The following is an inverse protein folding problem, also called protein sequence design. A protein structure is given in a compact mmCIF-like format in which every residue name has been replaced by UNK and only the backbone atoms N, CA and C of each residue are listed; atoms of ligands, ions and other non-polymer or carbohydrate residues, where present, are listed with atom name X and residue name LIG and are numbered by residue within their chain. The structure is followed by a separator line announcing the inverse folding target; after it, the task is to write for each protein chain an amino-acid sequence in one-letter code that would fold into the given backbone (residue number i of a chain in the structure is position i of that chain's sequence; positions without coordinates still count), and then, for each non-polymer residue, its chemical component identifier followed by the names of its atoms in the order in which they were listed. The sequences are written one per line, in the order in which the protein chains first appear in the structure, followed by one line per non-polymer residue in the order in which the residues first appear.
data_IF_672703059736
#
_entry.id   IF_672703059736
#
_cell.length_a   1.000
_cell.length_b   1.000
_cell.length_c   1.000
_cell.angle_alpha   90.00
_cell.angle_beta   90.00
_cell.angle_gamma   90.00
#
_symmetry.space_group_name_H-M   'P 1'
#
loop_
_entity.id
_entity.type
_entity.pdbx_description
1 polymer ?
#
# COMPACT_ATOMS: atom_id res chain seq x y z
N UNK A 1 -13.55 -4.23 7.81
CA UNK A 1 -13.02 -5.62 7.10
C UNK A 1 -11.30 -5.36 7.06
N UNK A 2 -11.00 -4.72 6.90
CA UNK A 2 -8.93 -4.54 6.79
C UNK A 2 -8.54 -4.65 8.24
N UNK A 3 -9.03 -4.37 9.15
CA UNK A 3 -8.91 -5.13 10.78
C UNK A 3 -8.42 -6.60 10.84
N UNK A 4 -9.87 -6.96 10.28
CA UNK A 4 -9.68 -8.88 10.10
C UNK A 4 -8.66 -9.65 9.46
N UNK A 5 -8.24 -8.97 8.80
CA UNK A 5 -6.70 -9.14 7.94
C UNK A 5 -5.51 -8.69 8.62
N UNK A 6 -5.16 -7.93 9.26
CA UNK A 6 -3.79 -7.67 10.09
C UNK A 6 -3.97 -8.61 11.31
N UNK A 7 -4.87 -9.24 11.91
CA UNK A 7 -4.82 -10.21 12.95
C UNK A 7 -4.20 -11.14 12.79
N UNK A 8 -4.81 -12.32 11.78
CA UNK A 8 -4.02 -13.58 11.50
C UNK A 8 -2.79 -13.62 10.82
N UNK A 9 -2.23 -12.56 9.75
CA UNK A 9 -1.23 -12.53 9.34
C UNK A 9 -0.29 -12.58 10.89
N UNK A 10 -0.77 -11.79 11.68
CA UNK A 10 0.09 -11.38 12.54
C UNK A 10 0.95 -12.55 13.09
N UNK A 11 0.25 -14.04 13.93
CA UNK A 11 0.43 -15.29 14.50
C UNK A 11 1.59 -15.80 13.80
N UNK A 12 1.14 -16.53 12.60
CA UNK A 12 2.03 -17.57 11.83
C UNK A 12 3.30 -17.18 11.05
N UNK A 13 3.59 -16.17 10.77
CA UNK A 13 4.69 -14.84 10.39
C UNK A 13 6.08 -15.66 11.65
N UNK A 14 5.49 -14.42 12.42
CA UNK A 14 6.57 -14.74 13.35
C UNK A 14 7.89 -15.83 13.50
N UNK A 15 6.62 -16.84 14.13
CA UNK A 15 7.63 -18.37 14.23
C UNK A 15 8.04 -18.91 12.94
N UNK A 16 7.52 -18.36 11.95
CA UNK A 16 8.73 -19.23 10.51
C UNK A 16 9.87 -18.23 11.09
N UNK A 17 9.84 -17.02 10.55
CA UNK A 17 10.95 -16.10 11.06
C UNK A 17 12.13 -16.49 12.33
N UNK A 18 11.10 -16.78 13.49
CA UNK A 18 12.14 -16.84 15.15
C UNK A 18 12.37 -18.22 15.28
N UNK A 19 12.19 -18.95 14.18
CA UNK A 19 12.67 -20.44 14.44
C UNK A 19 14.06 -20.45 13.94
N UNK A 20 14.82 -19.79 13.39
CA UNK A 20 16.38 -19.88 13.13
C UNK A 20 16.56 -18.60 14.09
N UNK A 21 16.11 -18.13 15.01
CA UNK A 21 17.22 -17.44 16.13
C UNK A 21 16.63 -18.21 17.78
N UNK A 22 17.43 -18.53 18.13
CA UNK A 22 17.52 -19.63 18.80
C UNK A 22 16.64 -19.49 20.36
N UNK A 23 16.47 -18.13 20.24
CA UNK A 23 15.71 -17.78 21.62
C UNK A 23 13.99 -18.57 21.43
N UNK A 24 13.33 -18.56 22.99
CA UNK A 24 12.71 -19.35 22.93
C UNK A 24 11.13 -18.57 22.75
N UNK A 25 9.77 -19.31 22.14
CA UNK A 25 9.15 -18.95 21.81
C UNK A 25 8.02 -17.59 22.30
N UNK A 26 8.45 -18.59 23.68
CA UNK A 26 7.50 -17.59 25.41
C UNK A 26 8.43 -16.41 25.32
N UNK A 27 9.72 -16.06 25.03
CA UNK A 27 10.49 -15.16 25.28
C UNK A 27 9.75 -14.24 24.23
N UNK A 28 10.06 -14.73 23.04
CA UNK A 28 9.47 -13.68 21.87
C UNK A 28 8.12 -13.34 22.05
N UNK A 29 7.30 -13.88 22.89
CA UNK A 29 6.05 -13.80 22.50
C UNK A 29 5.37 -12.61 23.74
N UNK A 30 6.64 -12.51 25.21
CA UNK A 30 6.61 -11.81 26.07
C UNK A 30 7.29 -10.80 25.92
N UNK A 31 8.20 -10.56 25.35
CA UNK A 31 8.35 -8.84 24.22
C UNK A 31 7.71 -8.71 23.37
N UNK A 32 7.20 -8.97 22.53
CA UNK A 32 6.07 -8.24 21.48
C UNK A 32 4.93 -7.99 22.38
N UNK A 33 4.39 -8.69 23.45
CA UNK A 33 3.17 -7.76 24.26
C UNK A 33 3.71 -6.84 24.83
N UNK A 34 5.23 -6.93 25.53
CA UNK A 34 5.57 -5.66 26.36
C UNK A 34 5.92 -4.61 25.39
N UNK A 35 6.62 -4.68 24.07
CA UNK A 35 6.43 -3.64 23.34
C UNK A 35 5.22 -2.98 22.78
N UNK A 36 4.21 -3.64 22.41
CA UNK A 36 2.79 -3.21 21.83
C UNK A 36 2.52 -2.49 23.36
N UNK A 37 2.44 -2.97 24.56
CA UNK A 37 1.89 -2.42 25.26
C UNK A 37 1.91 -1.32 25.86
N UNK A 38 3.68 -0.66 26.12
CA UNK A 38 4.22 0.35 26.13
C UNK A 38 4.47 1.44 25.23
N UNK A 39 3.34 1.39 23.89
CA UNK A 39 3.13 2.32 23.17
C UNK A 39 2.30 3.38 23.89
N UNK A 40 2.79 4.53 23.44
CA UNK A 40 1.74 5.65 23.99
C UNK A 40 1.32 6.31 22.54
N UNK A 41 -0.28 6.57 22.23
CA UNK A 41 -0.62 7.51 21.75
C UNK A 41 -0.42 8.68 21.81
N UNK A 42 0.60 9.39 20.64
CA UNK A 42 0.57 11.15 21.29
C UNK A 42 -0.03 12.06 19.75
N UNK A 43 -1.20 12.81 19.99
CA UNK A 43 -1.35 13.35 18.54
C UNK A 43 -1.88 11.95 17.36
N UNK A 44 -2.15 10.72 17.36
CA UNK A 44 -2.08 9.71 16.54
C UNK A 44 -1.20 9.41 15.84
N UNK A 45 -0.43 9.15 16.66
CA UNK A 45 1.14 8.80 16.49
C UNK A 45 1.64 7.88 17.37
N UNK A 46 2.09 6.71 17.82
CA UNK A 46 2.26 5.43 18.22
C UNK A 46 3.54 6.08 18.69
N UNK A 47 4.22 6.30 20.15
CA UNK A 47 5.30 6.92 20.58
C UNK A 47 6.03 6.10 22.02
N UNK A 48 7.25 5.75 22.10
CA UNK A 48 7.88 5.32 23.20
C UNK A 48 8.60 6.13 24.56
N UNK A 49 8.41 5.81 25.52
CA UNK A 49 9.08 6.48 26.70
C UNK A 49 10.68 5.70 26.30
N UNK A 50 11.71 6.65 26.26
CA UNK A 50 13.07 6.03 25.97
C UNK A 50 13.47 5.42 27.58
N UNK A 51 12.78 5.80 28.61
CA UNK A 51 13.43 5.13 30.11
C UNK A 51 12.30 3.32 30.41
N UNK A 52 10.92 3.28 29.66
CA UNK A 52 10.41 2.13 29.32
C UNK A 52 11.21 1.55 28.26
N UNK A 53 11.79 1.95 27.14
CA UNK A 53 12.25 1.29 25.89
C UNK A 53 13.25 0.95 26.72
N UNK A 54 14.23 1.48 27.26
CA UNK A 54 15.84 0.86 28.17
C UNK A 54 15.71 -0.10 28.34
N UNK A 55 14.61 -0.36 30.00
CA UNK A 55 14.64 -1.39 30.22
C UNK A 55 14.52 -2.40 29.35
N UNK A 56 13.11 -2.71 28.69
CA UNK A 56 12.79 -3.54 27.60
C UNK A 56 13.90 -4.06 26.74
N UNK A 57 14.74 -3.27 26.42
CA UNK A 57 15.76 -3.33 25.29
C UNK A 57 17.16 -4.03 26.34
N UNK A 58 16.97 -4.44 27.48
CA UNK A 58 17.88 -4.72 28.32
C UNK A 58 19.12 -3.78 28.67
N UNK A 59 19.35 -2.44 28.82
CA UNK A 59 20.11 -1.77 29.21
C UNK A 59 20.01 -1.47 30.48
N UNK A 60 20.97 -1.31 31.55
CA UNK A 60 20.88 -1.45 32.98
C UNK A 60 21.35 0.10 33.40
N UNK A 61 22.05 0.77 32.48
CA UNK A 61 22.38 2.12 32.46
C UNK A 61 21.92 2.94 31.46
N UNK A 62 21.32 4.19 32.10
CA UNK A 62 20.57 5.67 31.06
C UNK A 62 21.77 5.73 30.44
N UNK A 63 22.90 5.98 30.71
CA UNK A 63 24.57 6.98 29.81
C UNK A 63 24.73 5.72 28.88
N UNK A 64 24.23 4.59 29.09
CA UNK A 64 25.05 3.29 28.27
C UNK A 64 23.67 3.52 26.91
N UNK A 65 22.46 3.53 27.29
CA UNK A 65 21.31 4.09 26.52
C UNK A 65 21.08 4.88 25.85
N UNK A 66 21.27 6.56 26.39
CA UNK A 66 21.19 7.80 25.87
C UNK A 66 22.65 7.37 24.57
N UNK A 67 23.77 7.33 24.64
CA UNK A 67 24.50 6.37 23.69
C UNK A 67 23.78 6.45 22.17
N UNK A 68 23.16 5.44 22.50
CA UNK A 68 22.43 4.83 21.16
C UNK A 68 21.86 6.04 20.96
N UNK A 69 20.53 6.16 21.69
CA UNK A 69 20.01 7.56 21.13
C UNK A 69 20.51 8.25 20.45
N UNK A 70 21.76 8.54 20.90
CA UNK A 70 22.59 9.26 20.02
C UNK A 70 22.58 9.27 18.64
N UNK A 71 23.63 7.99 18.87
CA UNK A 71 23.78 7.48 17.65
C UNK A 71 22.54 7.26 16.37
N UNK A 72 21.44 6.98 16.96
CA UNK A 72 19.98 7.14 16.24
C UNK A 72 19.47 8.69 16.06
N UNK A 73 19.48 9.50 16.77
CA UNK A 73 19.59 10.93 16.06
C UNK A 73 21.03 11.26 14.98
N UNK A 74 21.49 10.64 14.90
CA UNK A 74 22.98 11.07 14.14
C UNK A 74 22.31 10.38 12.69
N UNK A 75 21.88 9.39 13.01
CA UNK A 75 21.22 8.65 11.50
C UNK A 75 20.06 8.88 11.35
N UNK A 76 19.45 9.49 11.65
CA UNK A 76 18.18 10.49 11.65
C UNK A 76 18.28 11.76 10.62
N UNK A 77 19.28 12.81 11.34
CA UNK A 77 20.00 13.73 10.48
C UNK A 77 20.38 13.34 9.21
N UNK A 78 21.31 12.07 9.33
CA UNK A 78 22.29 12.25 8.02
C UNK A 78 21.09 11.75 6.91
N UNK A 79 19.71 11.33 7.20
CA UNK A 79 18.62 11.02 6.14
C UNK A 79 17.65 12.15 5.49
N UNK A 80 18.39 13.51 6.50
CA UNK A 80 17.41 14.87 6.07
C UNK A 80 15.93 14.42 6.90
N UNK A 81 15.70 13.78 8.25
CA UNK A 81 14.37 13.89 9.17
C UNK A 81 14.95 14.93 10.11
N UNK A 82 13.79 15.56 10.27
CA UNK A 82 13.79 16.10 11.48
C UNK A 82 13.97 15.63 12.99
N UNK A 83 14.76 15.54 13.57
CA UNK A 83 15.41 15.22 15.16
C UNK A 83 13.70 15.14 15.92
N UNK A 84 13.48 16.46 16.01
CA UNK A 84 12.37 16.66 16.73
C UNK A 84 11.08 16.48 16.85
N UNK A 85 11.03 15.57 15.45
CA UNK A 85 9.69 14.74 14.85
C UNK A 85 9.66 13.47 15.44
N UNK A 86 10.78 13.22 15.70
CA UNK A 86 10.86 11.54 16.31
C UNK A 86 11.43 11.32 17.47
N UNK A 87 12.29 12.40 17.83
CA UNK A 87 13.08 12.06 19.77
C UNK A 87 12.54 13.44 20.16
N UNK A 88 11.44 13.91 20.57
CA UNK A 88 10.78 14.88 21.31
C UNK A 88 11.08 14.62 22.76
N UNK A 89 11.97 15.44 23.42
CA UNK A 89 11.82 15.66 24.65
C UNK A 89 10.61 16.12 25.50
N UNK A 90 10.54 15.27 26.46
CA UNK A 90 9.60 15.12 27.39
C UNK A 90 10.26 15.34 28.82
N UNK A 91 9.17 15.44 29.53
CA UNK A 91 9.33 15.49 31.52
C UNK A 91 8.36 13.99 31.69
N UNK A 92 8.69 13.64 32.91
CA UNK A 92 7.87 12.21 33.22
C UNK A 92 8.18 12.02 34.59
N UNK A 93 7.21 12.37 35.70
CA UNK A 93 6.83 12.23 36.46
C UNK A 93 7.14 10.80 37.40
N UNK A 94 8.55 10.60 38.53
CA UNK A 94 8.48 8.89 38.55
C UNK A 94 8.24 8.81 40.30
N UNK A 95 7.76 7.81 40.44
CA UNK A 95 7.81 7.86 41.75
C UNK A 95 9.10 7.19 42.66
N UNK A 96 9.03 8.13 43.45
CA UNK A 96 11.10 8.12 44.78
C UNK A 96 11.07 7.24 45.70
N UNK A 97 9.87 6.40 45.64
CA UNK A 97 9.76 5.91 47.49
C UNK A 97 8.68 6.73 47.98
N UNK A 98 7.96 6.69 49.22
CA UNK A 98 7.63 7.23 50.11
C UNK A 98 5.99 8.14 50.14
N UNK A 99 5.57 7.85 48.41
CA UNK A 99 4.75 8.53 47.81
C UNK A 99 5.69 9.83 47.55
N UNK A 100 6.59 9.90 47.20
CA UNK A 100 7.02 11.51 46.37
C UNK A 100 7.33 11.14 45.31
N UNK A 101 7.02 12.05 44.25
CA UNK A 101 7.28 11.99 42.56
C UNK A 101 8.48 12.81 42.22
N UNK A 102 9.22 12.65 41.30
CA UNK A 102 10.30 13.32 40.76
C UNK A 102 10.26 13.50 39.63
N UNK A 103 10.33 15.17 38.93
CA UNK A 103 10.38 15.20 37.69
C UNK A 103 11.74 14.52 36.90
N UNK A 104 11.74 13.53 36.13
CA UNK A 104 12.76 13.38 35.39
C UNK A 104 12.70 13.45 33.98
N UNK A 105 13.59 14.15 33.34
CA UNK A 105 13.68 14.13 31.85
C UNK A 105 13.75 12.71 30.76
N UNK A 106 13.15 12.87 30.21
CA UNK A 106 12.97 11.73 28.71
C UNK A 106 13.01 12.00 27.75
N UNK A 107 12.77 11.08 26.73
CA UNK A 107 12.58 11.31 25.43
C UNK A 107 11.61 10.59 25.21
N UNK A 108 10.44 10.98 24.01
CA UNK A 108 9.27 10.18 23.35
C UNK A 108 10.15 9.43 22.09
N UNK A 109 10.00 8.37 21.85
CA UNK A 109 10.41 7.97 20.34
C UNK A 109 9.39 7.35 19.77
N UNK A 110 8.94 8.20 18.49
CA UNK A 110 8.29 7.35 17.65
C UNK A 110 8.73 5.86 17.04
N UNK A 111 7.40 5.17 16.02
CA UNK A 111 8.00 4.18 15.69
C UNK A 111 9.44 4.23 15.18
N UNK A 112 9.64 5.16 14.25
CA UNK A 112 10.73 5.60 13.71
C UNK A 112 12.21 5.50 14.20
N UNK A 113 12.16 6.41 15.51
CA UNK A 113 12.81 6.35 16.19
C UNK A 113 13.26 5.18 17.05
N UNK A 114 12.42 4.06 17.74
CA UNK A 114 12.95 2.83 18.32
C UNK A 114 12.85 2.38 17.47
N UNK A 115 13.11 1.76 15.28
CA UNK A 115 13.98 1.44 14.58
C UNK A 115 15.10 1.81 14.64
N UNK A 116 15.32 3.45 14.49
CA UNK A 116 16.86 3.60 14.62
C UNK A 116 17.46 2.84 16.05
N UNK A 117 16.55 3.21 17.26
CA UNK A 117 17.54 2.84 18.35
C UNK A 117 17.98 1.23 18.16
N UNK A 118 17.02 0.23 17.57
CA UNK A 118 17.58 -1.01 17.76
C UNK A 118 18.52 -0.95 16.62
N UNK A 119 18.39 -0.33 15.78
CA UNK A 119 19.68 -0.62 14.62
C UNK A 119 20.64 -0.11 15.13
N UNK A 120 20.82 0.78 15.75
CA UNK A 120 22.46 1.31 16.96
C UNK A 120 22.58 0.62 18.04
N UNK A 121 21.36 -0.20 18.52
CA UNK A 121 21.75 -1.39 19.82
C UNK A 121 22.86 -2.41 19.47
N UNK A 122 23.40 -2.53 20.57
CA UNK A 122 24.03 -3.76 20.53
C UNK A 122 23.65 -4.90 20.02
N UNK A 123 23.60 -5.66 18.95
CA UNK A 123 22.87 -7.20 18.85
C UNK A 123 23.03 -8.05 19.14
N UNK A 124 24.38 -8.24 19.95
CA UNK A 124 24.86 -9.54 21.19
C UNK A 124 23.38 -9.51 21.87
N UNK A 125 22.83 -8.57 22.19
CA UNK A 125 21.98 -8.72 23.34
C UNK A 125 20.67 -9.20 22.91
N UNK A 126 19.96 -9.80 23.19
CA UNK A 126 18.59 -11.09 22.67
C UNK A 126 17.55 -9.84 22.61
N UNK A 127 17.32 -9.16 23.13
CA UNK A 127 16.39 -7.84 23.51
C UNK A 127 16.15 -7.24 22.12
N UNK A 128 17.75 -6.72 21.48
CA UNK A 128 18.06 -5.70 20.55
C UNK A 128 18.39 -6.67 19.28
N UNK A 129 18.76 -8.04 19.48
CA UNK A 129 18.49 -8.69 18.28
C UNK A 129 16.89 -9.10 17.71
N UNK A 130 15.78 -9.50 18.89
CA UNK A 130 14.89 -9.27 19.00
C UNK A 130 13.98 -7.85 18.33
N UNK A 131 14.28 -6.67 18.83
CA UNK A 131 13.83 -5.07 18.18
C UNK A 131 14.35 -5.14 16.63
N UNK A 132 15.38 -5.89 16.45
CA UNK A 132 15.90 -5.95 14.92
C UNK A 132 14.83 -6.19 14.53
N UNK A 133 14.40 -7.24 14.38
CA UNK A 133 13.92 -8.46 13.96
C UNK A 133 12.26 -7.74 13.80
N UNK A 134 11.68 -7.46 14.61
CA UNK A 134 10.50 -7.00 14.62
C UNK A 134 9.97 -6.04 14.11
N UNK A 135 11.16 -4.90 14.39
CA UNK A 135 10.87 -3.72 12.88
C UNK A 135 11.18 -4.24 11.67
N UNK A 136 12.08 -5.01 11.50
CA UNK A 136 11.85 -5.54 9.99
C UNK A 136 10.86 -6.32 9.60
N UNK A 137 10.00 -7.32 10.55
CA UNK A 137 8.80 -7.79 9.90
C UNK A 137 7.63 -7.11 9.82
N UNK A 138 7.46 -5.75 10.75
CA UNK A 138 6.73 -4.18 10.84
C UNK A 138 6.56 -3.61 9.22
N UNK A 139 8.47 -3.65 9.07
CA UNK A 139 7.99 -2.67 7.95
C UNK A 139 7.67 -3.79 6.60
N UNK A 140 8.05 -4.88 6.67
CA UNK A 140 7.68 -5.81 5.54
C UNK A 140 6.07 -6.05 5.71
N UNK A 141 5.57 -5.81 6.82
CA UNK A 141 3.91 -5.93 6.39
C UNK A 141 3.13 -4.64 5.99
N UNK A 142 3.81 -3.30 6.80
CA UNK A 142 3.55 -2.33 5.90
C UNK A 142 3.72 -2.62 4.55
N UNK A 143 4.86 -2.55 4.19
CA UNK A 143 5.05 -2.74 2.20
C UNK A 143 3.60 -4.21 1.66
N UNK A 144 3.40 -4.70 2.40
CA UNK A 144 2.30 -5.87 1.79
C UNK A 144 1.44 -5.64 1.88
N UNK A 145 0.95 -4.50 3.43
CA UNK A 145 -0.31 -3.84 3.21
C UNK A 145 -0.86 -2.87 1.92
N UNK A 146 0.19 -1.89 2.05
CA UNK A 146 0.22 -1.30 0.80
C UNK A 146 0.01 -1.87 -0.50
N UNK A 147 1.12 -2.39 -0.80
CA UNK A 147 1.06 -3.03 -1.94
C UNK A 147 -0.48 -3.69 -2.11
N UNK A 148 -1.30 -4.78 -1.47
CA UNK A 148 -2.41 -5.25 -1.50
C UNK A 148 -3.45 -3.85 -1.74
N UNK A 149 -3.17 -3.26 -0.61
CA UNK A 149 -4.19 -2.00 -0.92
C UNK A 149 -4.50 -1.65 -2.22
N UNK A 150 -3.37 -1.59 -3.32
CA UNK A 150 -3.38 -0.76 -4.45
C UNK A 150 -3.54 -1.87 -5.70
N UNK A 151 -2.92 -3.42 -5.09
CA UNK A 151 -3.63 -4.81 -6.19
C UNK A 151 -5.53 -4.74 -5.78
N UNK A 152 -6.19 -4.26 -4.25
CA UNK A 152 -7.60 -4.41 -4.96
C UNK A 152 -8.45 -3.23 -5.06
N UNK A 153 -7.49 -1.50 -5.40
CA UNK A 153 -7.75 -0.81 -5.81
C UNK A 153 -8.06 -1.20 -7.48
N UNK A 154 -6.91 -2.09 -8.17
CA UNK A 154 -6.63 -1.99 -9.12
C UNK A 154 -7.86 -3.05 -9.72
N UNK A 155 -8.11 -4.06 -9.05
CA UNK A 155 -9.11 -5.20 -9.13
C UNK A 155 -10.48 -4.43 -9.28
N UNK A 156 -10.86 -3.30 -8.70
CA UNK A 156 -12.11 -2.57 -8.44
C UNK A 156 -12.30 -1.79 -9.38
N UNK A 157 -11.07 -0.64 -9.83
CA UNK A 157 -11.16 -0.16 -10.91
C UNK A 157 -11.55 -0.81 -12.73
N UNK A 158 -10.59 -2.34 -12.49
CA UNK A 158 -11.20 -2.90 -13.66
C UNK A 158 -12.53 -3.75 -14.23
N UNK A 159 -13.14 -3.69 -12.72
CA UNK A 159 -14.53 -4.21 -12.59
C UNK A 159 -15.57 -3.20 -12.82
N UNK A 160 -15.09 -1.68 -12.76
CA UNK A 160 -15.85 -0.63 -13.07
C UNK A 160 -15.70 -0.14 -14.21
N UNK A 161 -14.19 -0.10 -15.24
CA UNK A 161 -14.47 0.01 -16.35
C UNK A 161 -15.16 -1.08 -17.24
N UNK A 162 -14.95 -2.22 -16.68
CA UNK A 162 -15.97 -3.09 -17.69
C UNK A 162 -17.68 -2.98 -17.33
N UNK A 163 -18.33 -2.23 -16.28
CA UNK A 163 -18.94 -2.31 -16.23
C UNK A 163 -19.36 -0.85 -16.79
N UNK A 164 -19.04 -0.25 -17.11
CA UNK A 164 -18.75 1.02 -17.41
C UNK A 164 -19.24 0.68 -19.51
N UNK A 165 -18.21 0.16 -19.61
CA UNK A 165 -18.10 -0.46 -21.47
C UNK A 165 -19.36 -1.09 -21.91
N UNK A 166 -19.70 -1.93 -20.76
CA UNK A 166 -21.27 -2.52 -20.76
C UNK A 166 -21.84 -1.38 -21.15
N UNK A 167 -22.10 -0.61 -20.20
CA UNK A 167 -23.16 0.59 -20.21
C UNK A 167 -22.87 1.33 -21.73
N UNK A 168 -22.14 1.77 -22.21
CA UNK A 168 -21.29 2.19 -23.18
C UNK A 168 -21.80 1.16 -24.78
N UNK A 169 -21.69 -0.05 -24.60
CA UNK A 169 -22.43 -1.13 -25.43
C UNK A 169 -23.59 -0.92 -25.67
N UNK A 170 -24.64 -0.85 -24.66
CA UNK A 170 -25.92 -0.30 -24.36
C UNK A 170 -26.24 0.66 -25.28
N UNK A 171 -25.80 1.70 -24.48
CA UNK A 171 -26.42 3.16 -25.48
C UNK A 171 -25.98 3.20 -26.99
N UNK A 172 -25.13 2.49 -27.58
CA UNK A 172 -24.55 2.23 -28.76
C UNK A 172 -25.53 1.06 -29.11
N UNK A 173 -25.82 0.49 -28.77
CA UNK A 173 -26.62 -1.15 -29.63
C UNK A 173 -28.21 0.14 -29.51
N UNK A 174 -28.17 0.93 -29.09
CA UNK A 174 -29.56 2.00 -28.83
C UNK A 174 -29.85 2.77 -30.14
N UNK A 175 -28.65 2.80 -30.46
CA UNK A 175 -28.03 3.47 -31.88
C UNK A 175 -27.93 2.91 -33.05
N UNK A 176 -27.94 1.43 -33.11
CA UNK A 176 -27.79 0.63 -34.13
C UNK A 176 -26.73 -0.01 -34.46
N UNK A 177 -25.38 0.21 -33.25
CA UNK A 177 -24.21 -0.19 -33.56
C UNK A 177 -23.90 -1.38 -33.02
N UNK A 178 -23.45 -2.32 -33.42
CA UNK A 178 -23.61 -3.95 -33.44
C UNK A 178 -22.15 -4.17 -32.77
N UNK A 179 -21.42 -5.09 -31.90
CA UNK A 179 -20.84 -5.49 -31.10
C UNK A 179 -19.10 -5.72 -32.16
N UNK A 180 -19.56 -5.83 -33.46
CA UNK A 180 -17.66 -5.38 -34.06
C UNK A 180 -17.54 -4.37 -34.39
N UNK A 181 -18.58 -3.38 -34.95
CA UNK A 181 -18.09 -1.91 -35.07
C UNK A 181 -18.15 -1.26 -33.19
N UNK A 182 -18.41 -1.99 -32.01
CA UNK A 182 -18.17 -1.31 -31.28
C UNK A 182 -16.64 -1.92 -30.59
N UNK A 183 -16.17 -2.64 -31.26
CA UNK A 183 -15.24 -3.49 -30.81
C UNK A 183 -14.01 -2.26 -31.78
N UNK A 184 -14.92 -1.71 -33.12
CA UNK A 184 -13.70 -1.11 -33.77
C UNK A 184 -13.33 0.29 -32.87
N UNK A 185 -14.60 0.51 -32.56
CA UNK A 185 -14.80 2.16 -31.98
C UNK A 185 -13.80 1.99 -30.59
N UNK A 186 -14.13 1.18 -29.92
CA UNK A 186 -12.90 0.62 -28.45
C UNK A 186 -11.66 0.66 -28.94
N UNK A 187 -11.36 0.07 -29.91
CA UNK A 187 -9.70 0.08 -30.34
C UNK A 187 -9.32 1.49 -30.67
N UNK A 188 -10.15 2.19 -31.84
CA UNK A 188 -9.82 3.67 -32.19
C UNK A 188 -9.87 4.51 -30.45
N UNK A 189 -10.83 4.37 -30.05
CA UNK A 189 -10.37 5.11 -28.91
C UNK A 189 -8.93 4.64 -27.67
N UNK A 190 -8.37 3.95 -28.11
CA UNK A 190 -7.38 2.85 -27.64
C UNK A 190 -6.02 3.74 -28.51
N UNK A 191 -6.31 3.84 -29.45
CA UNK A 191 -5.40 4.32 -30.17
C UNK A 191 -5.17 6.42 -30.04
N UNK A 192 -6.48 6.47 -29.58
CA UNK A 192 -6.65 8.07 -29.23
C UNK A 192 -5.70 8.42 -27.65
N UNK A 193 -5.70 7.64 -26.63
CA UNK A 193 -5.09 7.26 -25.44
C UNK A 193 -3.85 7.14 -25.36
N UNK A 194 -3.44 5.71 -26.15
CA UNK A 194 -2.02 5.26 -26.56
C UNK A 194 -1.09 5.57 -27.30
N UNK A 195 -1.57 6.40 -27.98
CA UNK A 195 -0.98 6.67 -29.88
C UNK A 195 -0.58 5.31 -30.66
N UNK A 196 -0.96 3.67 -29.82
CA UNK A 196 -0.27 2.80 -30.40
C UNK A 196 -2.55 2.04 -30.78
N UNK A 197 -2.14 1.16 -31.83
CA UNK A 197 -3.26 0.25 -31.40
C UNK A 197 -3.01 -0.43 -30.33
N UNK A 198 -4.40 -0.98 -30.59
CA UNK A 198 -4.66 -2.30 -28.96
C UNK A 198 -3.37 -3.69 -29.33
N UNK A 199 -2.97 -3.87 -30.62
CA UNK A 199 -2.42 -4.83 -31.10
C UNK A 199 -1.01 -4.72 -30.42
N UNK A 200 -0.33 -3.13 -31.17
CA UNK A 200 0.65 -2.77 -30.42
C UNK A 200 1.19 -2.77 -29.22
N UNK A 201 0.36 -2.33 -28.74
CA UNK A 201 0.40 -2.04 -27.33
C UNK A 201 0.26 -3.53 -26.61
N UNK A 202 -0.61 -4.27 -26.94
CA UNK A 202 -0.62 -5.96 -26.37
C UNK A 202 0.55 -6.55 -26.41
N UNK A 203 1.89 -6.12 -27.83
CA UNK A 203 2.82 -6.56 -28.26
C UNK A 203 3.87 -5.64 -27.29
N UNK A 204 3.87 -4.52 -26.89
CA UNK A 204 4.84 -4.24 -25.85
C UNK A 204 4.83 -4.54 -24.58
N UNK A 205 3.76 -4.31 -24.41
CA UNK A 205 3.43 -4.75 -22.88
C UNK A 205 3.63 -6.64 -22.39
N UNK A 206 3.72 -7.18 -23.69
CA UNK A 206 3.81 -8.65 -24.02
C UNK A 206 2.32 -9.37 -23.17
N UNK A 207 1.44 -8.70 -23.45
CA UNK A 207 -0.15 -9.61 -23.42
C UNK A 207 -0.31 -10.37 -24.09
N UNK A 208 -1.09 -11.85 -23.58
CA UNK A 208 -1.34 -13.30 -24.54
C UNK A 208 -2.64 -12.53 -25.00
N UNK A 209 -2.41 -13.09 -26.64
CA UNK A 209 -3.61 -12.11 -27.64
C UNK A 209 -5.02 -12.84 -27.16
N UNK A 210 -5.07 -14.28 -26.00
CA UNK A 210 -6.39 -14.22 -25.89
C UNK A 210 -6.40 -13.46 -24.37
N UNK A 211 -5.96 -12.68 -24.19
CA UNK A 211 -6.24 -11.99 -22.90
C UNK A 211 -6.82 -10.50 -22.93
N UNK A 212 -7.46 -9.41 -22.59
CA UNK A 212 -8.02 -8.29 -22.18
C UNK A 212 -6.79 -7.28 -22.39
N UNK A 213 -6.80 -6.60 -23.21
CA UNK A 213 -5.40 -5.50 -22.61
C UNK A 213 -5.88 -4.83 -21.20
N UNK A 214 -6.92 -4.60 -20.93
CA UNK A 214 -7.10 -3.70 -19.90
C UNK A 214 -6.77 -4.89 -18.52
N UNK A 215 -6.53 -5.86 -18.58
CA UNK A 215 -6.26 -6.80 -17.37
C UNK A 215 -4.72 -6.63 -17.13
N UNK A 216 -3.94 -5.78 -17.76
CA UNK A 216 -2.50 -6.03 -17.61
C UNK A 216 -2.30 -4.03 -17.51
N UNK A 217 -3.53 -3.00 -17.61
CA UNK A 217 -2.99 -1.83 -17.56
C UNK A 217 -2.59 -1.57 -16.18
N UNK A 218 -1.65 -0.50 -16.00
CA UNK A 218 -2.12 -0.05 -14.56
C UNK A 218 -3.04 0.86 -14.18
N UNK A 219 -2.85 0.91 -12.94
CA UNK A 219 -4.36 1.59 -12.37
C UNK A 219 -5.39 2.43 -13.01
N UNK A 220 -4.38 3.94 -13.00
CA UNK A 220 -4.48 5.27 -14.06
C UNK A 220 -4.84 5.27 -15.45
N UNK A 221 -4.33 3.82 -16.30
CA UNK A 221 -4.74 4.23 -17.15
C UNK A 221 -6.28 2.92 -17.35
N UNK A 222 -6.44 2.37 -16.70
CA UNK A 222 -7.67 1.75 -16.11
C UNK A 222 -8.53 2.63 -16.19
N UNK A 223 -8.63 3.53 -15.34
CA UNK A 223 -9.26 4.82 -14.97
C UNK A 223 -9.19 5.66 -15.87
N UNK A 224 -8.77 6.31 -16.63
CA UNK A 224 -8.52 6.51 -18.18
C UNK A 224 -9.29 6.43 -18.77
N UNK A 225 -9.47 5.30 -19.54
CA UNK A 225 -10.09 4.65 -20.14
C UNK A 225 -12.00 4.50 -19.49
N UNK A 226 -12.18 3.93 -18.27
CA UNK A 226 -12.92 4.00 -17.69
C UNK A 226 -14.06 5.62 -18.10
N UNK A 227 -13.19 6.80 -17.69
CA UNK A 227 -13.66 7.97 -17.76
C UNK A 227 -13.84 8.55 -19.10
N UNK A 228 -12.96 8.02 -19.85
CA UNK A 228 -13.76 8.77 -21.29
C UNK A 228 -14.38 7.61 -22.33
N UNK A 229 -14.71 6.64 -21.54
CA UNK A 229 -16.12 5.76 -21.79
C UNK A 229 -17.61 6.10 -21.27
N UNK A 230 -16.98 6.46 -19.90
CA UNK A 230 -17.92 7.34 -19.04
C UNK A 230 -18.92 8.53 -20.10
N UNK A 231 -17.53 9.31 -20.41
CA UNK A 231 -17.82 10.83 -20.71
C UNK A 231 -18.59 10.31 -22.69
N UNK A 232 -17.92 9.37 -23.26
CA UNK A 232 -18.81 8.85 -24.28
C UNK A 232 -20.30 8.97 -24.18
N UNK A 233 -20.37 7.97 -23.35
CA UNK A 233 -22.21 7.45 -23.21
C UNK A 233 -22.96 8.72 -22.41
N UNK A 234 -22.08 9.89 -22.10
CA UNK A 234 -22.66 10.82 -21.67
C UNK A 234 -23.35 11.56 -22.92
N UNK A 235 -22.20 11.78 -23.43
CA UNK A 235 -22.40 12.29 -24.96
C UNK A 235 -22.79 12.19 -26.06
N UNK A 236 -23.08 11.09 -26.12
CA UNK A 236 -23.98 10.12 -26.98
C UNK A 236 -25.00 10.60 -26.98
N UNK A 237 -25.75 10.19 -25.39
CA UNK A 237 -27.62 10.73 -25.21
C UNK A 237 -27.50 12.37 -25.28
N UNK A 238 -26.78 13.14 -24.16
CA UNK A 238 -26.65 14.32 -24.01
C UNK A 238 -26.67 15.43 -25.53
N UNK A 239 -25.87 15.02 -26.45
CA UNK A 239 -25.95 15.12 -27.89
C UNK A 239 -26.50 14.75 -29.06
N UNK A 240 -27.46 13.73 -28.65
CA UNK A 240 -28.19 12.65 -29.42
C UNK A 240 -27.48 12.43 -30.44
N UNK A 241 -26.52 12.07 -30.62
CA UNK A 241 -25.70 11.27 -31.94
C UNK A 241 -26.27 10.15 -32.50
N UNK A 242 -25.89 10.06 -33.20
CA UNK A 242 -27.09 8.93 -34.17
C UNK A 242 -26.51 8.35 -35.24
N UNK A 243 -25.42 8.64 -35.72
CA UNK A 243 -24.34 8.33 -36.63
C UNK A 243 -22.97 7.20 -35.83
N UNK A 244 -22.98 6.12 -36.65
CA UNK A 244 -21.59 5.35 -35.94
C UNK A 244 -20.26 6.31 -36.39
N UNK A 245 -20.35 7.38 -37.28
CA UNK A 245 -19.19 7.78 -37.54
C UNK A 245 -19.45 8.95 -36.55
N UNK A 246 -20.12 9.76 -36.05
CA UNK A 246 -20.37 10.70 -35.44
C UNK A 246 -19.94 10.25 -33.96
N UNK A 247 -20.39 8.97 -33.08
CA UNK A 247 -20.47 8.14 -32.06
C UNK A 247 -18.61 7.68 -32.02
N UNK A 248 -18.07 7.58 -33.27
CA UNK A 248 -16.41 6.90 -33.20
C UNK A 248 -15.56 8.51 -32.85
N UNK A 249 -15.82 9.20 -33.53
CA UNK A 249 -15.52 10.54 -33.22
C UNK A 249 -15.41 11.45 -32.09
N UNK A 250 -16.76 10.82 -31.66
CA UNK A 250 -17.27 11.59 -29.83
C UNK A 250 -15.82 10.46 -29.41
N UNK A 251 -16.13 9.32 -29.33
CA UNK A 251 -15.29 8.52 -28.59
C UNK A 251 -13.71 9.12 -28.67
N UNK A 252 -12.97 9.02 -29.74
CA UNK A 252 -11.73 9.46 -30.32
C UNK A 252 -11.49 10.53 -29.68
N UNK A 253 -12.52 11.90 -29.17
CA UNK A 253 -12.25 13.13 -28.81
C UNK A 253 -12.36 13.11 -27.37
N UNK A 254 -12.73 12.64 -26.90
CA UNK A 254 -12.71 12.13 -25.08
C UNK A 254 -11.60 11.61 -24.79
N UNK A 255 -10.83 10.58 -25.70
CA UNK A 255 -9.68 10.19 -25.69
C UNK A 255 -8.51 10.73 -25.49
N UNK A 256 -8.66 11.38 -26.64
CA UNK A 256 -7.83 12.36 -26.86
C UNK A 256 -7.89 13.47 -25.71
N UNK A 257 -8.89 13.90 -25.41
CA UNK A 257 -8.73 14.74 -23.85
C UNK A 257 -7.95 14.30 -23.10
N UNK A 258 -8.96 12.83 -22.27
CA UNK A 258 -8.15 12.40 -21.47
C UNK A 258 -6.80 12.10 -21.16
N UNK A 259 -6.00 11.65 -22.64
CA UNK A 259 -4.58 11.87 -22.86
C UNK A 259 -4.27 13.02 -22.77
N UNK A 260 -4.56 14.28 -22.73
CA UNK A 260 -4.03 15.50 -22.82
C UNK A 260 -3.76 15.79 -21.32
N UNK A 261 -5.04 15.59 -20.67
CA UNK A 261 -4.89 15.52 -19.20
C UNK A 261 -3.53 15.13 -18.37
N UNK A 262 -3.55 13.67 -19.31
CA UNK A 262 -2.59 12.69 -18.58
C UNK A 262 -1.17 13.60 -18.56
N UNK A 263 -0.50 13.77 -19.78
CA UNK A 263 0.11 14.43 -20.35
C UNK A 263 0.57 15.82 -19.86
N UNK A 264 0.09 16.75 -19.57
CA UNK A 264 0.50 18.01 -18.84
C UNK A 264 0.29 17.88 -17.30
N UNK A 265 0.30 16.21 -17.06
CA UNK A 265 0.76 16.03 -15.37
C UNK A 265 1.85 15.09 -15.46
N UNK A 266 2.44 15.14 -16.87
CA UNK A 266 4.03 14.14 -16.74
C UNK A 266 3.85 12.53 -16.84
N UNK A 267 2.48 12.02 -17.05
CA UNK A 267 2.00 10.79 -17.69
C UNK A 267 2.03 10.85 -18.92
N UNK A 268 3.07 9.47 -19.00
CA UNK A 268 2.94 8.90 -20.68
C UNK A 268 1.93 7.67 -20.59
N UNK A 269 0.87 7.59 -21.34
CA UNK A 269 0.20 6.33 -20.85
C UNK A 269 0.56 5.09 -21.87
N UNK A 270 1.32 5.53 -22.60
CA UNK A 270 1.86 4.15 -23.52
C UNK A 270 3.33 3.60 -22.72
N UNK A 271 3.50 4.78 -22.01
CA UNK A 271 5.46 3.93 -21.31
C UNK A 271 4.81 3.71 -19.80
N UNK A 272 3.73 3.47 -19.74
CA UNK A 272 3.53 3.23 -18.01
C UNK A 272 4.11 1.10 -18.52
N UNK A 273 4.62 0.94 -17.49
CA UNK A 273 5.00 -0.54 -17.68
C UNK A 273 3.54 -1.67 -17.49
N UNK A 274 3.72 -2.37 -17.85
CA UNK A 274 2.56 -4.07 -17.64
C UNK A 274 2.24 -4.18 -16.51
N UNK A 275 0.96 -4.64 -15.50
CA UNK A 275 1.11 -4.85 -14.62
C UNK A 275 1.01 -6.60 -14.48
N UNK A 276 0.85 -7.34 -13.83
CA UNK A 276 0.23 -8.34 -13.13
C UNK A 276 -1.40 -8.29 -13.96
N UNK A 277 -1.31 -9.63 -14.58
CA UNK A 277 -2.88 -10.28 -14.76
C UNK A 277 -3.95 -9.81 -13.91
N UNK A 278 -4.73 -9.18 -13.38
CA UNK A 278 -5.70 -8.69 -12.91
C UNK A 278 -6.77 -10.22 -12.48
N UNK A 279 -6.58 -10.96 -13.41
CA UNK A 279 -7.50 -12.38 -12.74
C UNK A 279 -6.80 -13.23 -11.86
N UNK A 280 -5.05 -13.00 -11.92
CA UNK A 280 -4.24 -14.31 -11.33
C UNK A 280 -4.27 -12.59 -9.88
N UNK A 281 -4.58 -11.93 -9.54
CA UNK A 281 -4.08 -11.06 -8.53
C UNK A 281 -5.36 -11.46 -7.89
N UNK A 282 -7.36 -11.09 -8.50
CA UNK A 282 -8.08 -11.75 -8.10
C UNK A 282 -8.20 -12.89 -7.56
N UNK A 283 -7.79 -14.20 -8.15
CA UNK A 283 -7.83 -15.51 -7.50
C UNK A 283 -6.73 -15.31 -6.05
N UNK A 284 -5.55 -14.28 -6.27
CA UNK A 284 -4.65 -15.04 -4.99
C UNK A 284 -5.34 -13.97 -4.02
N UNK A 285 -6.01 -12.58 -4.14
CA UNK A 285 -6.72 -12.32 -3.22
C UNK A 285 -8.12 -12.84 -2.71
N UNK A 286 -8.41 -13.80 -3.37
CA UNK A 286 -9.84 -14.81 -2.97
C UNK A 286 -9.20 -16.03 -2.14
N UNK A 287 -8.05 -16.73 -2.62
CA UNK A 287 -7.63 -17.63 -1.60
C UNK A 287 -7.02 -17.19 -0.24
N UNK A 288 -6.38 -15.91 -0.45
CA UNK A 288 -5.65 -15.22 0.62
C UNK A 288 -7.21 -15.17 2.02
N UNK A 289 -8.18 -14.58 1.61
CA UNK A 289 -9.61 -14.49 2.00
C UNK A 289 -10.19 -16.01 2.45
N UNK A 290 -10.25 -16.62 1.86
CA UNK A 290 -10.50 -17.74 2.21
C UNK A 290 -9.81 -18.64 3.19
N UNK A 291 -8.74 -18.51 3.17
CA UNK A 291 -7.76 -19.11 4.52
C UNK A 291 -7.49 -18.54 5.45
N UNK A 292 -7.84 -17.04 5.20
CA UNK A 292 -7.58 -16.27 6.87
C UNK A 292 -9.40 -17.10 7.48
N UNK A 293 -10.31 -17.06 6.72
CA UNK A 293 -11.86 -17.18 7.43
C UNK A 293 -11.44 -19.01 8.07
N UNK A 294 -11.05 -20.10 7.22
CA UNK A 294 -10.78 -21.02 7.85
C UNK A 294 -10.01 -21.14 8.99
N UNK A 295 -8.61 -20.20 9.05
CA UNK A 295 -8.19 -20.06 10.11
C UNK A 295 -8.84 -19.51 11.48
N UNK A 296 -9.80 -18.55 11.19
CA UNK A 296 -10.69 -17.76 11.96
C UNK A 296 -11.53 -19.03 12.92
N UNK A 297 -11.65 -20.17 12.09
CA UNK A 297 -12.69 -20.97 12.63
C UNK A 297 -12.17 -22.15 13.33
N UNK A 298 -11.02 -22.33 13.73
CA UNK A 298 -9.85 -23.20 13.84
C UNK A 298 -9.45 -23.08 15.12
N UNK A 299 -9.55 -21.72 15.73
CA UNK A 299 -9.46 -20.77 16.58
C UNK A 299 -11.12 -20.79 17.72
#
# INVERSE_FOLDING_TARGET
MIQIYCVSLQRNNYLFYFNSIRMKKEIIDQLYNAFEQFALEVNGVDCWSARELQELLGYKKWENFSKVIDKAKEACINVGNNVSDHFPDVRKMVGIGSGAERDVEDILLTRYACYLVAQNGDSRKEQIAFAQTYFAIQTRKAELIEKRLLEVERVKARAKLQETEKILSGVLYERGINDKTFAVIRSKGDQALFRLSTATLKRKMKVPANRPLADFLPTISIKAKDFAAELTSVNVQTKDLQSETMITQEHIDNNAAVRRILLERGVVPEDLAAEEDVKKVERRIASEKKNAIVNKRKK
#
